data_IF_619459922553
#
_entry.id   IF_619459922553
#
_cell.length_a   1.000
_cell.length_b   1.000
_cell.length_c   1.000
_cell.angle_alpha   90.00
_cell.angle_beta   90.00
_cell.angle_gamma   90.00
#
_symmetry.space_group_name_H-M   'P 1'
#
loop_
_entity.id
_entity.type
_entity.pdbx_description
1 polymer ?
#
# COMPACT_ATOMS: atom_id res chain seq x y z
N UNK A 1 -2.17 -5.27 17.70
CA UNK A 1 -1.90 -4.86 16.46
C UNK A 1 -3.70 -4.12 15.61
N UNK A 2 -3.00 -3.35 14.98
CA UNK A 2 -4.12 -2.63 14.25
C UNK A 2 -4.35 -3.05 12.79
N UNK A 3 -5.81 -3.31 12.81
CA UNK A 3 -6.01 -4.01 11.38
C UNK A 3 -6.98 -3.21 10.92
N UNK A 4 -6.55 -2.62 9.57
CA UNK A 4 -7.29 -1.54 8.30
C UNK A 4 -7.67 -2.72 7.20
N UNK A 5 -9.23 -2.10 7.05
CA UNK A 5 -9.50 -3.89 5.88
C UNK A 5 -9.08 -2.38 4.75
N UNK A 6 -9.15 -3.19 3.41
CA UNK A 6 -8.22 -2.33 2.20
C UNK A 6 -8.86 -1.16 2.26
N UNK A 7 -9.98 -0.78 1.99
CA UNK A 7 -10.63 0.26 1.78
C UNK A 7 -10.41 1.76 2.63
N UNK A 8 -10.02 0.77 4.14
CA UNK A 8 -9.70 1.88 5.06
C UNK A 8 -8.19 2.62 4.87
N UNK A 9 -7.44 1.00 4.83
CA UNK A 9 -5.86 1.32 4.34
C UNK A 9 -6.05 2.38 3.39
N UNK A 10 -6.43 2.65 2.35
CA UNK A 10 -6.75 3.07 1.52
C UNK A 10 -6.38 4.67 1.65
N UNK A 11 -7.61 5.39 2.60
CA UNK A 11 -7.31 6.01 3.32
C UNK A 11 -6.18 6.72 4.28
N UNK A 12 -5.81 5.71 4.78
CA UNK A 12 -4.76 6.18 5.87
C UNK A 12 -2.91 5.79 5.51
N UNK A 13 -3.18 5.45 3.84
CA UNK A 13 -1.68 5.03 3.57
C UNK A 13 -0.51 6.76 3.93
N UNK A 14 -1.39 7.92 3.51
CA UNK A 14 -0.71 8.85 3.99
C UNK A 14 -0.16 9.11 5.27
N UNK A 15 -0.97 9.00 6.15
CA UNK A 15 -0.27 9.10 7.60
C UNK A 15 0.53 7.77 7.95
N UNK A 16 0.22 6.81 7.69
CA UNK A 16 1.13 5.42 8.11
C UNK A 16 2.45 5.76 7.34
N UNK A 17 2.50 6.31 5.77
CA UNK A 17 3.77 6.64 5.18
C UNK A 17 4.55 7.74 6.33
N UNK A 18 3.95 8.98 7.10
CA UNK A 18 4.39 9.74 7.53
C UNK A 18 5.21 9.07 9.28
N UNK A 19 5.18 7.88 9.41
CA UNK A 19 5.28 7.38 10.89
C UNK A 19 6.46 6.14 10.31
N UNK A 20 7.77 6.56 10.94
CA UNK A 20 8.48 6.02 10.51
C UNK A 20 8.64 4.65 10.79
N UNK A 21 7.79 4.08 11.74
CA UNK A 21 7.80 2.34 12.14
C UNK A 21 6.50 1.94 11.95
N UNK A 22 5.57 1.18 11.17
CA UNK A 22 4.29 0.94 11.49
C UNK A 22 4.27 -1.08 12.19
N UNK A 23 5.14 -0.97 12.87
CA UNK A 23 4.67 -2.43 13.58
C UNK A 23 4.08 -2.20 14.10
N UNK A 24 3.12 -3.43 13.97
CA UNK A 24 1.73 -3.60 14.67
C UNK A 24 0.75 -3.41 13.54
N UNK A 25 0.23 -2.89 12.58
CA UNK A 25 -0.65 -2.51 11.37
C UNK A 25 -0.21 -3.98 10.33
N UNK A 26 -2.11 -4.42 10.04
CA UNK A 26 -1.61 -5.29 9.22
C UNK A 26 -3.47 -4.79 8.27
N UNK A 27 -3.16 -5.09 6.77
CA UNK A 27 -3.98 -5.57 6.27
C UNK A 27 -4.78 -6.17 6.01
N UNK A 28 -6.30 -5.89 5.92
CA UNK A 28 -7.58 -7.34 6.25
C UNK A 28 -8.35 -6.95 4.79
N UNK A 29 -8.13 -8.52 4.26
CA UNK A 29 -9.06 -8.38 2.87
C UNK A 29 -9.22 -9.58 3.00
N UNK A 30 -10.69 -10.02 2.32
CA UNK A 30 -11.57 -11.15 2.59
C UNK A 30 -11.55 -12.34 3.38
N UNK A 31 -11.20 -11.80 5.32
CA UNK A 31 -10.93 -12.35 6.07
C UNK A 31 -9.63 -13.15 6.37
N UNK A 32 -8.65 -12.22 5.49
CA UNK A 32 -6.86 -12.79 5.40
C UNK A 32 -5.92 -11.40 6.05
N UNK A 33 -5.47 -11.62 6.97
CA UNK A 33 -4.65 -11.04 7.22
C UNK A 33 -3.10 -10.78 6.73
N UNK A 34 -2.96 -9.62 6.36
CA UNK A 34 -1.49 -9.08 5.86
C UNK A 34 -0.45 -8.37 6.02
N UNK A 35 0.80 -8.82 7.35
CA UNK A 35 1.18 -8.14 8.19
C UNK A 35 2.14 -6.86 7.23
N UNK A 36 2.38 -5.41 7.76
CA UNK A 36 2.52 -4.44 7.03
C UNK A 36 3.88 -4.26 8.04
N UNK A 37 5.21 -4.31 6.93
CA UNK A 37 6.49 -3.74 7.24
C UNK A 37 6.69 -2.62 7.17
N UNK A 38 6.24 -1.94 5.73
CA UNK A 38 6.95 -0.36 5.83
C UNK A 38 5.61 0.44 4.85
N UNK A 39 5.41 1.54 5.04
CA UNK A 39 4.99 1.98 3.78
C UNK A 39 5.35 3.57 3.72
N UNK A 40 5.70 3.53 1.89
CA UNK A 40 6.40 4.97 1.26
C UNK A 40 6.07 4.85 0.15
N UNK A 41 5.88 6.88 0.19
CA UNK A 41 5.55 7.09 -0.59
C UNK A 41 7.01 7.77 -1.54
N UNK A 42 5.88 7.22 -2.98
CA UNK A 42 7.16 7.80 -3.99
C UNK A 42 7.17 8.74 -4.68
N UNK A 43 8.27 9.66 -4.75
CA UNK A 43 8.43 10.58 -5.17
C UNK A 43 8.82 10.48 -6.99
N UNK A 44 8.02 11.15 -7.66
CA UNK A 44 9.01 11.77 -8.99
C UNK A 44 9.36 12.94 -9.58
N UNK A 45 10.37 13.41 -9.80
CA UNK A 45 10.75 14.55 -10.07
C UNK A 45 10.50 14.39 -11.51
N UNK A 46 9.92 16.30 -11.58
CA UNK A 46 9.50 16.68 -13.37
C UNK A 46 10.06 18.17 -13.08
N UNK A 47 10.80 18.20 -14.45
CA UNK A 47 10.84 19.76 -14.60
C UNK A 47 10.16 20.67 -15.44
N UNK A 48 9.76 21.33 -14.94
CA UNK A 48 8.56 22.74 -15.69
C UNK A 48 9.08 24.11 -15.55
N UNK A 49 9.24 24.49 -16.55
CA UNK A 49 9.95 25.76 -16.57
C UNK A 49 11.07 26.12 -15.96
N UNK A 50 12.50 25.05 -16.03
CA UNK A 50 13.42 25.18 -15.34
C UNK A 50 13.43 24.77 -13.66
N UNK A 51 12.48 24.23 -13.51
CA UNK A 51 12.58 24.00 -11.89
C UNK A 51 11.77 22.72 -11.86
N UNK A 52 12.83 22.26 -11.06
CA UNK A 52 12.69 20.76 -10.84
C UNK A 52 11.43 20.61 -9.52
N UNK A 53 10.49 20.22 -9.49
CA UNK A 53 9.12 19.69 -8.94
C UNK A 53 9.14 18.61 -8.42
N UNK A 54 9.40 18.12 -7.17
CA UNK A 54 8.62 16.52 -6.86
C UNK A 54 7.31 16.53 -7.08
N UNK A 55 6.85 15.25 -7.29
CA UNK A 55 5.10 14.91 -7.14
C UNK A 55 5.01 13.60 -6.04
N UNK A 56 4.25 13.12 -5.36
CA UNK A 56 4.14 12.17 -4.79
C UNK A 56 3.28 11.42 -5.92
N UNK A 57 3.76 9.83 -6.37
CA UNK A 57 2.93 9.54 -7.41
C UNK A 57 1.91 7.91 -6.81
N UNK A 58 2.77 7.27 -6.54
CA UNK A 58 2.37 6.29 -5.78
C UNK A 58 2.58 5.82 -4.22
N UNK A 59 1.68 5.11 -3.44
CA UNK A 59 2.52 4.37 -2.01
C UNK A 59 2.79 3.00 -2.34
N UNK A 60 4.08 2.52 -2.09
CA UNK A 60 4.24 1.45 -1.86
C UNK A 60 4.24 0.89 -0.34
N UNK A 61 3.43 -0.23 -0.08
CA UNK A 61 3.22 -0.86 0.92
C UNK A 61 3.93 -2.65 0.79
N UNK A 62 4.71 -2.37 1.91
CA UNK A 62 5.75 -3.58 1.96
C UNK A 62 4.97 -4.65 3.01
N UNK A 63 4.39 -5.86 2.40
CA UNK A 63 4.17 -6.80 3.74
C UNK A 63 5.44 -7.58 3.85
N UNK A 64 4.94 -8.11 5.24
CA UNK A 64 6.39 -9.04 5.54
C UNK A 64 6.76 -10.49 5.11
N UNK A 65 5.79 -10.46 4.07
CA UNK A 65 6.18 -11.68 3.42
C UNK A 65 7.09 -11.49 2.13
N UNK A 66 7.64 -9.82 2.23
CA UNK A 66 8.25 -9.55 1.20
C UNK A 66 8.02 -9.23 0.18
N UNK A 67 6.16 -9.29 -0.23
CA UNK A 67 5.57 -8.83 -1.18
C UNK A 67 5.13 -6.89 -0.94
N UNK A 68 5.36 -6.35 -2.39
CA UNK A 68 5.08 -4.90 -2.60
C UNK A 68 3.57 -4.47 -3.00
N UNK A 69 2.46 -4.34 -2.34
CA UNK A 69 1.48 -3.49 -3.11
C UNK A 69 1.79 -2.10 -3.30
N UNK A 70 1.54 -1.63 -4.88
CA UNK A 70 1.52 -0.80 -5.02
C UNK A 70 0.08 0.39 -5.49
N UNK A 71 0.41 1.37 -4.81
CA UNK A 71 -1.35 2.40 -4.61
C UNK A 71 -1.29 3.66 -6.07
N UNK A 72 -1.37 3.90 -7.02
CA UNK A 72 -1.05 4.64 -7.66
C UNK A 72 -1.86 6.06 -6.73
N UNK A 73 -1.68 7.03 -7.29
CA UNK A 73 -2.70 8.61 -6.76
C UNK A 73 -3.51 8.98 -8.03
N UNK A 74 -4.35 9.04 -7.66
CA UNK A 74 -5.04 9.63 -8.67
C UNK A 74 -6.22 10.77 -7.59
N UNK A 75 -5.78 12.25 -8.36
CA UNK A 75 -6.19 13.21 -7.77
C UNK A 75 -5.73 13.63 -5.96
N UNK A 76 -4.76 13.20 -5.97
CA UNK A 76 -4.12 13.25 -4.27
C UNK A 76 -4.43 12.21 -3.80
N UNK A 77 -5.22 10.80 -3.96
CA UNK A 77 -5.48 9.74 -3.30
C UNK A 77 -4.99 8.61 -3.60
N UNK A 78 -4.27 7.31 -2.88
CA UNK A 78 -4.08 6.51 -3.13
C UNK A 78 -5.50 5.91 -3.65
N UNK A 79 -5.40 4.91 -4.60
CA UNK A 79 -6.01 4.10 -4.83
C UNK A 79 -5.73 2.58 -5.22
N UNK A 80 -7.23 1.89 -4.76
CA UNK A 80 -7.02 0.46 -4.54
C UNK A 80 -7.20 -0.18 -6.41
N UNK A 81 -6.10 -0.70 -7.02
CA UNK A 81 -6.14 -1.14 -8.31
C UNK A 81 -6.79 -2.42 -8.44
N UNK A 82 -7.07 -3.11 -9.88
CA UNK A 82 -7.35 -4.52 -9.85
C UNK A 82 -5.84 -5.47 -9.62
N UNK A 83 -4.59 -4.43 -9.94
CA UNK A 83 -3.84 -5.36 -9.67
C UNK A 83 -3.03 -5.80 -8.00
N UNK A 84 -3.22 -4.87 -6.88
CA UNK A 84 -3.30 -4.99 -5.76
C UNK A 84 -4.04 -5.95 -5.57
N UNK A 85 -5.96 -6.25 -5.93
CA UNK A 85 -6.50 -7.44 -5.24
C UNK A 85 -5.74 -9.23 -6.08
N UNK A 86 -5.47 -8.60 -7.61
CA UNK A 86 -5.02 -9.46 -7.76
C UNK A 86 -3.81 -10.40 -6.90
N UNK A 87 -3.09 -9.45 -6.52
CA UNK A 87 -1.71 -10.10 -6.03
C UNK A 87 -2.18 -10.26 -4.68
N UNK A 88 -3.11 -9.82 -4.28
CA UNK A 88 -3.70 -10.07 -2.73
C UNK A 88 -4.11 -11.75 -2.65
N UNK A 89 -5.01 -11.87 -3.86
CA UNK A 89 -5.51 -13.15 -4.26
C UNK A 89 -4.38 -14.09 -4.62
N UNK A 90 -3.47 -13.92 -5.33
CA UNK A 90 -2.43 -14.81 -5.83
C UNK A 90 -1.35 -15.27 -4.59
N UNK A 91 -1.43 -14.32 -3.44
CA UNK A 91 -0.58 -14.87 -2.19
C UNK A 91 -1.54 -15.47 -0.83
N UNK A 92 -2.26 -15.59 -1.58
CA UNK A 92 -3.14 -16.87 -0.55
C UNK A 92 -2.88 -17.89 -0.66
N UNK A 93 -2.55 -18.73 0.29
CA UNK A 93 -2.62 -19.89 0.58
C UNK A 93 -3.76 -20.59 0.02
N UNK A 94 -3.98 -21.53 -1.28
CA UNK A 94 -4.83 -22.00 -1.71
C UNK A 94 -5.59 -22.46 -0.52
N UNK A 95 -7.12 -22.58 -0.30
CA UNK A 95 -7.70 -23.27 0.29
C UNK A 95 -7.11 -25.06 0.15
N UNK A 96 -6.50 -25.34 1.46
CA UNK A 96 -6.58 -26.73 1.30
C UNK A 96 -7.78 -27.03 2.01
N UNK A 97 -8.85 -27.74 1.29
CA UNK A 97 -9.47 -28.62 1.39
C UNK A 97 -9.08 -29.81 1.93
N UNK A 98 -9.30 -30.13 3.12
CA UNK A 98 -9.42 -31.06 4.12
C UNK A 98 -10.57 -32.18 4.10
#
# INVERSE_FOLDING_TARGET
MITFELNDLNIMLPFLAERCHVSDTALRYENRLFPIETVQPVMTDFEQSGQLQSIETHFHVLLRSGITLVFPLSSGKPMITAHVMDTLDSIAPMPTYL
#
